data_IF_891722987714
#
_entry.id   IF_891722987714
#
_cell.length_a   1.000
_cell.length_b   1.000
_cell.length_c   1.000
_cell.angle_alpha   90.00
_cell.angle_beta   90.00
_cell.angle_gamma   90.00
#
_symmetry.space_group_name_H-M   'P 1'
#
loop_
_entity.id
_entity.type
_entity.pdbx_description
1 polymer ?
#
# COMPACT_ATOMS: atom_id res chain seq x y z
N UNK A 1 -47.01 2.28 19.59
CA UNK A 1 -46.61 0.57 18.57
C UNK A 1 -45.25 0.18 18.86
N UNK A 2 -44.89 -0.02 20.29
CA UNK A 2 -43.09 -0.72 20.89
C UNK A 2 -43.43 -1.86 21.12
N UNK A 3 -44.51 -2.43 21.60
CA UNK A 3 -44.68 -3.08 22.88
C UNK A 3 -45.96 -4.62 22.40
N UNK A 4 -46.08 -4.99 21.17
CA UNK A 4 -46.62 -6.00 20.63
C UNK A 4 -45.60 -7.11 20.29
N UNK A 5 -45.24 -7.36 21.09
CA UNK A 5 -44.68 -8.33 21.34
C UNK A 5 -44.68 -10.12 20.70
N UNK A 6 -44.17 -10.10 19.31
CA UNK A 6 -44.39 -10.89 18.66
C UNK A 6 -43.20 -11.21 17.52
N UNK A 7 -41.98 -10.47 17.47
CA UNK A 7 -40.73 -10.53 17.05
C UNK A 7 -40.17 -10.91 17.98
N UNK A 8 -39.33 -12.00 17.71
CA UNK A 8 -38.11 -12.81 18.89
C UNK A 8 -37.23 -11.92 18.25
N UNK A 9 -36.54 -11.59 19.68
CA UNK A 9 -35.08 -10.60 19.38
C UNK A 9 -34.53 -11.16 18.39
N UNK A 10 -34.29 -10.54 17.33
CA UNK A 10 -33.72 -11.35 15.82
C UNK A 10 -31.74 -10.92 16.55
N UNK A 11 -31.32 -11.63 16.49
CA UNK A 11 -29.66 -11.31 17.12
C UNK A 11 -28.91 -10.28 16.90
N UNK A 12 -29.24 -9.78 15.38
CA UNK A 12 -28.57 -9.07 14.32
C UNK A 12 -28.93 -7.47 14.83
N UNK A 13 -30.01 -7.44 15.21
CA UNK A 13 -30.12 -5.49 15.62
C UNK A 13 -29.61 -5.19 17.00
N UNK A 14 -29.22 -5.96 17.70
CA UNK A 14 -28.06 -5.58 19.04
C UNK A 14 -27.04 -5.98 18.37
N UNK A 15 -26.26 -6.40 17.41
CA UNK A 15 -25.01 -6.71 17.01
C UNK A 15 -25.18 -5.82 16.15
N UNK A 16 -25.97 -5.07 15.03
CA UNK A 16 -25.50 -3.74 14.65
C UNK A 16 -25.95 -2.84 15.47
N UNK A 17 -26.00 -2.63 16.11
CA UNK A 17 -26.30 -1.15 17.53
C UNK A 17 -25.00 -1.31 18.20
N UNK A 18 -24.91 -2.38 18.66
CA UNK A 18 -23.22 -2.52 18.87
C UNK A 18 -21.60 -1.73 17.80
N UNK A 19 -22.24 -2.92 16.54
CA UNK A 19 -20.81 -2.18 15.41
C UNK A 19 -21.23 -0.68 15.17
N UNK A 20 -22.34 -0.17 15.44
CA UNK A 20 -22.40 1.24 15.47
C UNK A 20 -21.87 1.90 16.32
N UNK A 21 -22.24 1.33 17.46
CA UNK A 21 -21.14 2.09 18.77
C UNK A 21 -19.98 2.00 19.13
N UNK A 22 -19.13 0.83 18.63
CA UNK A 22 -18.00 0.27 18.41
C UNK A 22 -17.35 1.61 17.49
N UNK A 23 -18.08 1.52 16.19
CA UNK A 23 -17.78 2.51 14.92
C UNK A 23 -17.05 3.63 15.99
N UNK A 24 -18.08 4.69 16.48
CA UNK A 24 -18.10 5.25 17.47
C UNK A 24 -16.39 6.04 17.85
N UNK A 25 -16.16 4.85 18.92
CA UNK A 25 -15.43 4.86 19.93
C UNK A 25 -14.08 4.62 19.36
N UNK A 26 -13.70 3.70 17.97
CA UNK A 26 -12.29 3.47 17.33
C UNK A 26 -12.07 4.39 16.46
N UNK A 27 -13.32 5.26 16.03
CA UNK A 27 -12.41 6.62 15.89
C UNK A 27 -11.63 7.31 16.88
N UNK A 28 -12.40 7.71 18.32
CA UNK A 28 -12.12 8.34 19.32
C UNK A 28 -10.57 7.74 19.63
N UNK A 29 -10.69 6.60 19.65
CA UNK A 29 -8.94 5.47 19.93
C UNK A 29 -8.12 6.12 18.72
N UNK A 30 -8.35 5.75 17.57
CA UNK A 30 -7.54 6.37 16.21
C UNK A 30 -7.30 8.07 16.67
N UNK A 31 -7.68 8.83 16.90
CA UNK A 31 -7.40 10.30 16.84
C UNK A 31 -6.32 10.16 18.55
N UNK A 32 -6.52 9.39 19.24
CA UNK A 32 -5.58 9.55 20.64
C UNK A 32 -4.45 8.96 20.21
N UNK A 33 -4.32 7.98 19.70
CA UNK A 33 -2.91 7.15 18.94
C UNK A 33 -2.07 8.53 17.87
N UNK A 34 -2.74 8.99 17.11
CA UNK A 34 -1.78 10.32 16.70
C UNK A 34 -1.91 10.75 17.29
N UNK A 35 -2.58 12.07 18.46
CA UNK A 35 -1.55 12.19 19.27
C UNK A 35 -0.94 12.34 20.22
N UNK A 36 -1.04 10.73 20.81
CA UNK A 36 0.20 10.56 21.48
C UNK A 36 1.45 10.63 20.73
N UNK A 37 1.49 10.20 19.38
CA UNK A 37 2.61 10.00 18.13
C UNK A 37 3.13 11.30 18.08
N UNK A 38 2.34 12.29 17.81
CA UNK A 38 2.53 13.92 17.52
C UNK A 38 3.29 14.33 19.07
N UNK A 39 2.48 14.21 20.42
CA UNK A 39 3.04 14.55 21.46
C UNK A 39 4.39 13.84 21.66
N UNK A 40 4.75 12.70 21.36
CA UNK A 40 6.51 12.54 21.14
C UNK A 40 7.56 13.25 20.52
N UNK A 41 6.52 13.26 19.30
CA UNK A 41 7.63 14.43 18.51
C UNK A 41 7.65 15.35 18.92
N UNK A 42 6.69 16.11 19.52
CA UNK A 42 6.77 17.55 19.95
C UNK A 42 8.01 17.42 21.37
N UNK A 43 7.92 16.67 21.93
CA UNK A 43 8.88 16.17 23.69
C UNK A 43 10.01 16.05 22.52
N UNK A 44 10.19 15.08 21.54
CA UNK A 44 11.66 15.22 21.07
C UNK A 44 12.28 16.70 20.48
N UNK A 45 11.31 17.25 19.86
CA UNK A 45 11.98 18.21 19.35
C UNK A 45 12.15 19.41 20.70
N UNK A 46 11.16 19.47 21.74
CA UNK A 46 11.64 20.15 22.75
C UNK A 46 12.97 19.89 23.43
N UNK A 47 13.20 18.56 23.64
CA UNK A 47 14.43 17.95 23.76
C UNK A 47 15.50 18.72 23.02
N UNK A 48 15.42 18.43 21.80
CA UNK A 48 16.10 18.97 20.50
C UNK A 48 16.75 20.72 20.90
N UNK A 49 15.83 21.30 21.12
CA UNK A 49 16.13 22.90 21.47
C UNK A 49 16.90 23.45 23.05
N UNK A 50 16.35 22.57 24.26
CA UNK A 50 17.07 21.95 25.22
C UNK A 50 18.38 21.78 25.20
N UNK A 51 18.74 20.65 24.37
CA UNK A 51 20.13 20.29 23.97
C UNK A 51 21.16 21.23 22.97
N UNK A 52 20.23 22.28 22.14
CA UNK A 52 20.86 23.67 21.40
C UNK A 52 21.06 24.28 22.76
N UNK A 53 20.20 24.99 23.43
CA UNK A 53 20.59 26.11 24.56
C UNK A 53 21.72 25.75 24.89
N UNK A 54 21.93 24.51 25.74
CA UNK A 54 23.21 24.03 26.97
C UNK A 54 24.08 23.57 25.80
N UNK A 55 24.64 23.05 24.86
CA UNK A 55 25.33 22.59 24.28
C UNK A 55 26.14 23.62 23.68
N UNK A 56 25.16 24.61 22.95
CA UNK A 56 25.82 25.68 22.10
C UNK A 56 25.59 27.27 23.09
N UNK A 57 25.15 27.55 23.85
CA UNK A 57 24.98 28.54 24.74
C UNK A 57 25.96 28.75 25.87
N UNK A 58 25.73 27.42 26.61
CA UNK A 58 26.46 27.46 27.83
C UNK A 58 28.34 26.77 27.60
N UNK A 59 27.83 25.18 26.91
CA UNK A 59 29.61 24.53 26.63
C UNK A 59 30.30 25.50 25.64
N UNK A 60 29.70 26.02 24.64
CA UNK A 60 30.36 26.41 23.56
C UNK A 60 30.79 25.65 22.25
N UNK A 61 30.42 24.51 22.17
CA UNK A 61 30.66 23.45 21.82
C UNK A 61 29.80 23.07 20.17
N UNK A 62 29.99 23.83 19.26
CA UNK A 62 28.90 23.98 18.31
C UNK A 62 28.80 22.56 17.54
N UNK A 63 30.14 21.89 17.41
CA UNK A 63 29.97 20.32 16.81
C UNK A 63 29.34 19.58 17.69
N UNK A 64 29.17 19.39 19.03
CA UNK A 64 28.41 18.79 19.99
C UNK A 64 27.17 19.20 19.62
N UNK A 65 26.88 20.21 19.53
CA UNK A 65 25.61 20.46 19.29
C UNK A 65 24.43 20.18 18.05
N UNK A 66 25.16 20.58 17.15
CA UNK A 66 24.97 20.08 16.12
C UNK A 66 24.74 18.17 15.77
N UNK A 67 25.56 17.63 17.00
CA UNK A 67 25.53 16.00 16.66
C UNK A 67 24.33 15.39 17.57
N UNK A 68 24.06 16.35 18.88
CA UNK A 68 22.53 15.95 19.10
C UNK A 68 21.53 16.63 18.37
N UNK A 69 21.51 17.28 17.55
CA UNK A 69 20.32 17.71 16.91
C UNK A 69 20.05 16.58 15.93
N UNK A 70 21.14 16.55 15.24
CA UNK A 70 21.03 15.31 14.34
C UNK A 70 20.79 14.11 14.96
N UNK A 71 21.18 13.47 16.01
CA UNK A 71 20.29 12.38 16.45
C UNK A 71 19.45 12.23 16.91
N UNK A 72 18.56 13.72 17.33
CA UNK A 72 16.94 13.73 17.82
C UNK A 72 16.11 13.58 16.32
N UNK A 73 16.66 14.39 15.60
CA UNK A 73 16.19 14.46 13.94
C UNK A 73 15.97 13.10 13.87
N UNK A 74 16.90 12.26 13.79
CA UNK A 74 17.23 10.93 13.41
C UNK A 74 16.54 9.96 14.03
N UNK A 75 16.03 10.04 15.49
CA UNK A 75 15.22 9.53 16.16
C UNK A 75 13.27 9.94 15.66
N UNK A 76 12.82 10.99 15.95
CA UNK A 76 11.98 11.50 14.77
C UNK A 76 11.78 10.87 13.36
N UNK A 77 12.82 10.87 12.53
CA UNK A 77 12.55 10.45 11.28
C UNK A 77 12.02 9.02 11.62
N UNK A 78 12.48 8.42 12.60
CA UNK A 78 12.31 6.83 12.50
C UNK A 78 11.05 6.59 13.24
N UNK A 79 11.00 7.44 14.04
CA UNK A 79 9.27 7.33 14.68
C UNK A 79 8.43 7.47 13.81
N UNK A 80 8.44 8.95 12.90
CA UNK A 80 7.49 9.17 11.88
C UNK A 80 6.97 7.86 11.12
N UNK A 81 8.46 7.03 10.65
CA UNK A 81 8.15 5.73 9.51
C UNK A 81 7.50 4.51 10.25
N UNK A 82 8.17 4.31 11.48
CA UNK A 82 7.20 3.69 12.35
C UNK A 82 5.38 3.75 12.45
N UNK A 83 5.43 5.22 12.48
CA UNK A 83 3.33 5.32 12.88
C UNK A 83 2.93 5.57 11.60
N UNK A 84 3.60 6.24 10.82
CA UNK A 84 2.98 6.38 9.62
C UNK A 84 2.83 4.79 8.94
N UNK A 85 1.71 4.36 7.99
CA UNK A 85 1.68 3.71 7.15
C UNK A 85 0.65 4.01 5.78
N UNK A 86 1.20 3.47 4.59
CA UNK A 86 0.23 4.23 3.42
C UNK A 86 0.68 5.17 2.90
N UNK A 87 1.66 5.74 3.65
CA UNK A 87 1.97 7.46 2.36
C UNK A 87 3.60 6.53 1.73
N UNK A 88 3.58 7.42 0.90
CA UNK A 88 4.95 6.94 -0.34
C UNK A 88 6.06 7.34 0.32
N UNK A 89 7.30 6.51 0.87
CA UNK A 89 8.65 7.01 1.83
C UNK A 89 8.98 8.32 1.52
N UNK A 90 8.61 8.83 -0.09
CA UNK A 90 9.09 9.91 -0.52
C UNK A 90 7.84 11.08 0.56
N UNK A 91 6.89 11.36 1.02
CA UNK A 91 5.94 11.69 1.14
C UNK A 91 6.35 12.19 3.12
N UNK A 92 6.72 11.07 3.56
CA UNK A 92 7.35 11.19 4.89
C UNK A 92 8.46 11.69 5.17
N UNK A 93 9.22 11.37 4.33
CA UNK A 93 10.56 12.14 4.19
C UNK A 93 10.54 13.70 4.22
N UNK A 94 9.59 14.35 3.07
CA UNK A 94 9.79 15.21 2.61
C UNK A 94 8.50 16.07 3.95
N UNK A 95 7.78 15.41 4.87
CA UNK A 95 6.89 16.09 6.03
C UNK A 95 8.35 16.38 6.95
N UNK A 96 9.05 15.34 6.89
CA UNK A 96 10.00 15.15 8.07
C UNK A 96 10.96 16.26 8.05
N UNK A 97 11.43 16.33 6.33
CA UNK A 97 12.53 17.47 5.95
C UNK A 97 12.32 19.29 7.08
N UNK A 98 10.95 19.64 6.69
CA UNK A 98 10.06 20.29 7.12
C UNK A 98 10.30 20.25 8.76
N UNK A 99 10.00 19.12 9.36
CA UNK A 99 10.15 19.54 10.56
C UNK A 99 11.85 19.38 11.48
N UNK A 100 12.13 19.27 10.55
CA UNK A 100 14.00 19.59 11.28
C UNK A 100 14.27 21.35 10.63
N UNK A 101 13.65 21.65 10.12
CA UNK A 101 14.31 22.76 9.51
C UNK A 101 14.03 24.18 10.80
N UNK A 102 13.16 23.91 11.16
CA UNK A 102 12.86 24.61 12.78
C UNK A 102 14.18 24.34 13.62
N UNK A 103 14.40 23.39 14.13
CA UNK A 103 15.81 22.93 14.87
C UNK A 103 17.20 23.45 13.88
N UNK A 104 17.40 23.01 12.97
CA UNK A 104 18.91 24.25 11.99
C UNK A 104 19.03 25.56 12.17
N UNK A 105 17.96 25.92 12.03
CA UNK A 105 17.68 27.16 11.92
C UNK A 105 17.69 28.06 12.95
N UNK A 106 17.23 27.52 14.03
CA UNK A 106 17.65 27.79 15.42
C UNK A 106 19.27 27.69 15.81
N UNK A 107 19.54 26.04 15.59
CA UNK A 107 21.02 25.85 16.01
C UNK A 107 21.38 26.78 15.18
N UNK A 108 21.71 27.08 13.26
CA UNK A 108 22.34 27.82 12.94
C UNK A 108 22.32 28.86 13.33
N UNK A 109 21.42 29.60 13.49
CA UNK A 109 21.44 31.35 14.29
C UNK A 109 21.90 31.53 15.10
N UNK A 110 22.10 30.74 16.20
CA UNK A 110 22.85 30.35 17.49
C UNK A 110 24.09 30.20 17.70
N UNK A 111 24.63 29.69 16.19
CA UNK A 111 25.87 28.95 16.23
C UNK A 111 26.85 30.15 15.43
N UNK A 112 26.02 31.10 14.67
CA UNK A 112 26.24 32.36 14.07
C UNK A 112 26.28 33.77 14.57
N UNK A 113 25.70 33.81 16.11
CA UNK A 113 25.68 34.45 16.75
C UNK A 113 26.69 35.17 17.30
N UNK A 114 26.85 36.33 16.84
CA UNK A 114 27.60 37.82 17.81
C UNK A 114 28.28 37.35 19.10
N UNK A 115 29.51 36.83 19.47
CA UNK A 115 29.52 36.70 21.02
C UNK A 115 30.25 37.57 21.11
N UNK A 116 30.80 38.27 22.36
CA UNK A 116 31.42 38.52 23.31
C UNK A 116 33.17 37.99 23.49
N UNK A 117 34.02 39.03 23.92
CA UNK A 117 35.43 38.58 24.08
C UNK A 117 35.40 37.29 25.13
N UNK A 118 34.16 36.82 25.89
CA UNK A 118 34.17 35.81 26.55
C UNK A 118 33.81 34.79 26.14
N UNK A 119 33.28 35.02 24.86
CA UNK A 119 32.23 33.58 24.15
C UNK A 119 31.12 33.84 24.48
N UNK A 120 30.59 34.62 25.13
CA UNK A 120 28.98 34.83 25.97
C UNK A 120 28.24 35.47 24.47
N UNK A 121 26.97 34.66 23.85
CA UNK A 121 26.10 35.33 22.84
C UNK A 121 25.73 36.60 23.54
N UNK A 122 25.60 37.50 22.45
CA UNK A 122 25.04 39.31 22.55
C UNK A 122 23.72 39.80 23.60
N UNK A 123 23.60 39.31 24.15
CA UNK A 123 21.70 39.75 24.68
C UNK A 123 21.39 40.84 23.62
N UNK A 124 22.18 42.19 22.90
CA UNK A 124 21.18 42.82 22.14
C UNK A 124 21.25 42.50 20.08
N UNK A 125 21.60 40.95 20.61
CA UNK A 125 21.38 40.32 18.88
C UNK A 125 19.97 40.45 18.64
N UNK A 126 19.70 41.14 17.38
CA UNK A 126 18.43 40.47 16.80
C UNK A 126 18.64 39.75 16.30
N UNK A 127 17.89 38.26 16.71
CA UNK A 127 18.00 37.13 16.18
C UNK A 127 16.72 36.96 14.94
N UNK A 128 17.30 36.94 13.62
CA UNK A 128 16.76 37.02 12.30
C UNK A 128 15.89 36.13 11.96
N UNK A 129 16.49 34.87 12.19
CA UNK A 129 16.01 33.75 12.23
C UNK A 129 15.22 32.92 12.97
N UNK A 130 14.60 33.67 13.98
CA UNK A 130 14.00 32.64 14.88
C UNK A 130 12.53 33.15 14.46
N UNK A 131 11.77 34.38 13.46
CA UNK A 131 10.34 34.19 13.28
C UNK A 131 10.40 33.26 12.12
N UNK A 132 11.66 33.05 11.48
CA UNK A 132 11.43 31.86 10.38
C UNK A 132 11.26 30.04 11.26
N UNK A 133 12.46 29.98 11.75
CA UNK A 133 11.89 29.05 12.84
C UNK A 133 10.42 28.87 13.04
N UNK A 134 10.04 29.29 13.79
CA UNK A 134 8.66 29.74 14.12
C UNK A 134 7.42 29.26 13.02
N UNK A 135 7.64 29.98 12.12
CA UNK A 135 6.78 29.54 10.74
C UNK A 135 6.92 28.54 10.21
N UNK A 136 8.50 27.51 10.20
CA UNK A 136 8.75 26.10 9.88
C UNK A 136 8.06 25.08 10.60
N UNK A 137 7.92 25.54 12.00
CA UNK A 137 7.32 24.90 12.79
C UNK A 137 5.38 24.86 12.67
N UNK A 138 5.22 25.69 12.59
CA UNK A 138 3.47 25.88 12.14
C UNK A 138 3.31 25.28 11.00
N UNK A 139 4.19 25.69 10.01
CA UNK A 139 4.54 24.38 8.34
C UNK A 139 4.33 23.47 9.11
N UNK A 140 5.02 22.44 9.52
CA UNK A 140 5.22 21.30 10.20
C UNK A 140 4.21 20.41 10.51
N UNK A 141 3.68 21.28 11.68
CA UNK A 141 2.57 21.27 12.66
C UNK A 141 1.24 21.00 11.30
N UNK A 142 0.54 21.97 10.93
CA UNK A 142 -0.13 22.21 9.59
C UNK A 142 0.08 20.85 8.79
N UNK A 143 1.08 20.82 7.98
CA UNK A 143 1.55 19.11 7.05
C UNK A 143 0.72 17.74 7.93
N UNK A 144 1.17 18.17 9.44
CA UNK A 144 0.81 16.52 10.03
C UNK A 144 -0.83 16.50 10.54
N UNK A 145 -1.48 17.71 10.81
CA UNK A 145 -2.76 17.72 10.42
C UNK A 145 -3.37 17.69 9.25
N UNK A 146 -2.59 18.18 7.93
CA UNK A 146 -3.49 17.59 7.09
C UNK A 146 -3.12 15.94 6.84
N UNK A 147 -1.89 15.55 7.18
CA UNK A 147 -1.94 14.09 7.16
C UNK A 147 -2.91 13.26 8.10
N UNK A 148 -3.43 13.76 9.18
CA UNK A 148 -4.12 12.73 10.48
C UNK A 148 -5.57 13.39 10.11
N UNK A 149 -5.77 13.98 8.95
CA UNK A 149 -6.87 14.40 8.08
C UNK A 149 -7.39 13.06 7.75
N UNK A 150 -8.68 12.68 7.27
CA UNK A 150 -9.84 11.70 7.25
C UNK A 150 -9.10 12.04 5.53
N UNK A 151 -8.67 10.27 5.34
CA UNK A 151 -9.14 10.54 3.50
C UNK A 151 -10.30 10.08 2.93
N UNK A 152 -10.80 10.52 2.10
CA UNK A 152 -12.23 10.28 0.91
C UNK A 152 -13.29 10.08 1.81
N UNK A 153 -14.62 9.54 1.61
CA UNK A 153 -16.13 9.93 1.97
C UNK A 153 -16.12 8.44 2.79
N UNK A 154 -15.19 8.14 3.10
CA UNK A 154 -14.87 7.11 4.22
C UNK A 154 -16.07 7.56 5.30
N UNK A 155 -16.63 6.23 5.50
CA UNK A 155 -18.22 6.61 7.19
C UNK A 155 -17.49 6.79 7.95
N UNK A 156 -16.55 6.00 8.44
CA UNK A 156 -15.95 6.17 9.42
C UNK A 156 -14.72 7.20 10.23
N UNK A 157 -14.65 7.95 8.98
CA UNK A 157 -13.24 9.49 9.11
C UNK A 157 -12.22 9.04 9.81
N UNK A 158 -11.84 7.84 9.45
CA UNK A 158 -10.42 7.27 10.49
C UNK A 158 -9.11 8.04 9.35
N UNK A 159 -8.07 8.29 10.33
CA UNK A 159 -6.73 8.38 9.63
C UNK A 159 -6.47 6.95 9.74
N UNK A 160 -6.81 6.61 8.26
CA UNK A 160 -6.22 5.63 7.52
C UNK A 160 -4.35 5.46 7.35
N UNK A 161 -4.07 6.83 7.20
CA UNK A 161 -2.28 6.86 6.83
C UNK A 161 -1.40 6.44 8.06
N UNK A 162 -1.82 5.83 9.52
CA UNK A 162 -1.30 5.65 10.30
C UNK A 162 -1.22 4.03 10.88
N UNK A 163 -0.19 3.62 11.06
CA UNK A 163 -0.26 2.29 11.13
C UNK A 163 -1.21 1.53 12.20
N UNK A 164 -0.80 2.57 12.95
CA UNK A 164 -1.97 2.02 14.46
C UNK A 164 -3.11 1.85 14.94
N UNK A 165 -3.71 2.41 13.35
CA UNK A 165 -4.70 2.98 12.99
C UNK A 165 -5.42 1.49 12.70
N UNK A 166 -4.47 1.37 10.96
CA UNK A 166 -5.12 -0.22 10.25
C UNK A 166 -5.24 -1.40 11.51
N UNK A 167 -4.42 -1.67 12.54
CA UNK A 167 -4.88 -2.42 13.39
C UNK A 167 -6.28 -2.29 14.15
N UNK A 168 -6.81 -0.93 14.03
CA UNK A 168 -7.99 -1.26 15.04
C UNK A 168 -8.98 -1.79 13.88
N UNK A 169 -8.85 -1.61 12.65
CA UNK A 169 -9.97 -2.22 11.41
C UNK A 169 -9.85 -3.73 11.23
N UNK A 170 -10.18 -4.28 12.36
CA UNK A 170 -9.81 -5.50 11.94
C UNK A 170 -11.17 -6.23 11.01
N UNK A 171 -12.30 -5.53 10.86
CA UNK A 171 -13.70 -6.31 10.76
C UNK A 171 -14.07 -5.27 9.48
N UNK A 172 -13.66 -3.73 8.92
CA UNK A 172 -13.77 -3.13 7.96
C UNK A 172 -13.31 -3.88 6.74
N UNK A 173 -11.80 -3.87 6.58
CA UNK A 173 -11.08 -4.26 4.99
C UNK A 173 -11.25 -5.45 4.42
N UNK A 174 -11.87 -5.97 4.90
CA UNK A 174 -12.11 -8.17 4.28
C UNK A 174 -13.05 -7.49 3.21
N UNK A 175 -13.73 -6.49 3.27
CA UNK A 175 -14.90 -6.01 1.81
C UNK A 175 -14.70 -5.48 0.85
N UNK A 176 -13.64 -4.30 1.20
CA UNK A 176 -13.58 -3.31 0.66
C UNK A 176 -12.46 -2.83 -0.38
N UNK A 177 -11.36 -3.78 0.09
CA UNK A 177 -10.07 -2.99 -0.64
C UNK A 177 -9.70 -3.84 -2.27
N UNK A 178 -11.32 -3.12 -2.97
CA UNK A 178 -10.84 -2.62 -4.51
C UNK A 178 -9.44 -2.38 -4.62
N UNK A 179 -8.48 -2.71 -5.00
CA UNK A 179 -7.16 -2.30 -5.42
C UNK A 179 -7.19 -1.10 -5.63
N UNK A 180 -6.80 0.42 -5.19
CA UNK A 180 -7.06 1.54 -5.92
C UNK A 180 -6.32 1.20 -7.05
N UNK A 181 -6.71 1.38 -8.21
CA UNK A 181 -6.24 1.07 -9.70
C UNK A 181 -5.00 1.90 -9.82
N UNK A 182 -4.28 0.88 -10.12
CA UNK A 182 -2.85 1.06 -11.07
C UNK A 182 -2.90 3.08 -11.59
N UNK A 183 -2.28 3.53 -10.56
CA UNK A 183 -0.83 4.44 -10.93
C UNK A 183 0.37 3.92 -10.62
N UNK A 184 0.58 3.37 -11.98
CA UNK A 184 2.23 3.29 -11.92
C UNK A 184 3.27 3.71 -10.87
N UNK A 185 2.85 2.68 -9.71
CA UNK A 185 3.85 3.40 -8.86
C UNK A 185 5.11 2.12 -8.76
N UNK A 186 6.51 1.95 -8.97
CA UNK A 186 7.10 1.17 -9.07
C UNK A 186 7.42 0.31 -8.01
N UNK A 187 8.05 -1.16 -8.19
CA UNK A 187 7.83 -2.12 -7.09
C UNK A 187 8.88 -2.24 -5.90
N UNK A 188 8.61 -1.17 -4.94
CA UNK A 188 9.99 -1.00 -4.16
C UNK A 188 9.46 -1.37 -3.01
N UNK A 189 8.45 -1.39 -2.50
CA UNK A 189 7.75 -1.64 -0.77
C UNK A 189 7.29 -3.06 -0.60
N UNK A 190 6.98 -3.88 -1.41
CA UNK A 190 6.31 -5.01 -0.97
C UNK A 190 6.79 -6.37 -0.17
N UNK A 191 8.06 -5.88 0.53
CA UNK A 191 8.57 -7.08 1.13
C UNK A 191 8.20 -7.34 3.15
N UNK A 192 7.34 -6.12 3.56
CA UNK A 192 7.02 -6.34 4.63
C UNK A 192 5.59 -6.80 5.22
N UNK A 193 4.69 -6.88 4.21
CA UNK A 193 3.67 -7.04 4.31
C UNK A 193 3.32 -9.04 4.76
N UNK A 194 3.88 -9.93 4.19
CA UNK A 194 3.37 -11.23 4.02
C UNK A 194 3.89 -11.75 5.44
N UNK A 195 4.97 -11.40 5.95
CA UNK A 195 5.44 -12.15 7.25
C UNK A 195 4.82 -12.39 8.22
N UNK A 196 4.02 -11.52 8.62
CA UNK A 196 2.75 -11.93 9.88
C UNK A 196 1.80 -12.20 9.32
N UNK A 197 0.96 -12.33 8.70
CA UNK A 197 -0.16 -12.88 8.42
C UNK A 197 -0.20 -14.46 8.79
N UNK A 198 0.70 -15.19 8.74
CA UNK A 198 1.06 -16.44 8.65
C UNK A 198 1.30 -17.01 10.83
N UNK A 199 1.38 -16.16 11.33
CA UNK A 199 1.63 -16.38 12.95
C UNK A 199 0.53 -16.04 13.74
N UNK A 200 -0.56 -16.01 13.30
CA UNK A 200 -2.07 -15.64 13.80
C UNK A 200 -3.02 -16.79 13.99
N UNK A 201 -3.10 -17.51 13.43
CA UNK A 201 -3.67 -18.51 13.36
C UNK A 201 -4.13 -19.77 14.45
N UNK A 202 -4.16 -19.21 15.67
CA UNK A 202 -3.93 -19.94 17.07
C UNK A 202 -5.09 -21.58 16.35
N UNK A 203 -5.28 -22.68 16.63
CA UNK A 203 -5.64 -23.85 16.28
C UNK A 203 -7.08 -23.66 17.46
N UNK A 204 -8.03 -23.12 17.25
CA UNK A 204 -9.22 -23.75 18.17
C UNK A 204 -9.37 -25.20 17.54
N UNK A 205 -9.20 -26.13 18.09
CA UNK A 205 -9.76 -27.81 17.67
C UNK A 205 -10.97 -27.75 17.70
N UNK A 206 -11.68 -27.25 16.76
CA UNK A 206 -13.00 -28.00 15.62
C UNK A 206 -12.57 -28.66 15.01
N UNK A 207 -13.05 -29.90 14.98
CA UNK A 207 -12.94 -31.17 14.17
C UNK A 207 -13.48 -30.70 12.80
N UNK A 208 -14.02 -29.68 12.72
CA UNK A 208 -14.34 -29.15 11.17
C UNK A 208 -13.26 -29.25 10.30
N UNK A 209 -13.32 -30.77 9.81
CA UNK A 209 -11.97 -30.73 8.62
C UNK A 209 -12.65 -29.17 7.76
N UNK A 210 -11.39 -28.76 7.59
CA UNK A 210 -11.41 -27.53 6.14
C UNK A 210 -12.09 -28.01 5.41
N UNK A 211 -13.07 -27.11 4.56
CA UNK A 211 -13.60 -27.74 3.46
C UNK A 211 -13.08 -27.88 2.31
N UNK A 212 -12.76 -28.98 2.18
CA UNK A 212 -11.69 -29.58 0.85
C UNK A 212 -12.18 -29.25 -0.49
N UNK A 213 -13.72 -29.40 -0.30
CA UNK A 213 -14.33 -29.38 -1.54
C UNK A 213 -14.30 -27.16 -1.71
N UNK A 214 -14.59 -26.71 -0.99
CA UNK A 214 -14.50 -25.48 -1.25
C UNK A 214 -12.77 -24.65 -1.91
N UNK A 215 -12.00 -25.15 -0.94
CA UNK A 215 -10.53 -24.89 -1.55
C UNK A 215 -10.07 -25.12 -2.88
N UNK A 216 -10.78 -26.79 -3.11
CA UNK A 216 -10.13 -27.14 -4.27
C UNK A 216 -11.28 -26.57 -5.62
N UNK A 217 -12.56 -26.09 -5.00
CA UNK A 217 -13.39 -25.45 -6.24
C UNK A 217 -12.70 -24.10 -6.37
N UNK A 218 -12.10 -23.13 -5.31
CA UNK A 218 -11.40 -21.72 -5.99
C UNK A 218 -10.13 -22.04 -6.57
N UNK A 219 -9.64 -23.25 -6.35
CA UNK A 219 -8.24 -23.18 -6.98
C UNK A 219 -8.46 -23.61 -8.15
N UNK A 220 -9.89 -24.58 -8.58
CA UNK A 220 -9.90 -24.87 -9.94
C UNK A 220 -10.39 -23.78 -10.68
N UNK A 221 -11.56 -23.01 -10.24
CA UNK A 221 -11.95 -21.36 -10.67
C UNK A 221 -10.90 -20.58 -10.89
N UNK A 222 -9.60 -20.61 -10.02
CA UNK A 222 -9.02 -19.45 -10.36
C UNK A 222 -7.77 -20.27 -11.82
N UNK A 223 -7.83 -21.70 -11.84
CA UNK A 223 -6.99 -22.20 -12.94
C UNK A 223 -8.18 -22.24 -14.42
N UNK A 224 -9.18 -22.40 -14.43
CA UNK A 224 -10.23 -21.75 -15.62
C UNK A 224 -10.26 -20.30 -15.81
N UNK A 225 -10.18 -19.75 -14.90
CA UNK A 225 -9.87 -18.00 -15.52
C UNK A 225 -8.57 -17.63 -16.18
N UNK A 226 -6.91 -18.21 -15.68
CA UNK A 226 -6.06 -18.11 -15.67
C UNK A 226 -6.05 -19.04 -17.53
N UNK A 227 -6.32 -19.60 -17.52
CA UNK A 227 -6.81 -21.07 -19.18
C UNK A 227 -7.72 -19.82 -20.40
N UNK A 228 -8.84 -19.31 -19.55
CA UNK A 228 -9.31 -18.22 -20.41
C UNK A 228 -8.69 -17.07 -20.96
N UNK A 229 -7.90 -16.70 -20.20
CA UNK A 229 -7.18 -15.37 -20.30
C UNK A 229 -6.15 -15.78 -21.43
N UNK A 230 -5.44 -17.42 -21.28
CA UNK A 230 -4.60 -17.91 -21.82
C UNK A 230 -4.93 -18.05 -23.24
N UNK A 231 -5.93 -18.47 -23.54
CA UNK A 231 -6.41 -18.48 -24.77
C UNK A 231 -7.21 -17.18 -25.63
N UNK A 232 -7.45 -16.13 -24.90
CA UNK A 232 -7.47 -14.87 -25.06
C UNK A 232 -6.55 -13.96 -25.59
N UNK A 233 -5.17 -14.48 -25.00
CA UNK A 233 -3.99 -13.52 -25.35
C UNK A 233 -3.25 -14.39 -26.54
N UNK A 234 -3.78 -15.72 -26.60
CA UNK A 234 -3.02 -16.46 -27.46
C UNK A 234 -3.40 -16.12 -29.04
N UNK A 235 -4.86 -15.79 -28.99
CA UNK A 235 -5.85 -15.50 -30.23
C UNK A 235 -5.60 -14.01 -30.79
N UNK A 236 -5.38 -13.20 -29.80
CA UNK A 236 -4.77 -11.74 -30.38
C UNK A 236 -3.07 -11.82 -31.00
N UNK A 237 -2.49 -12.97 -30.12
CA UNK A 237 -0.95 -12.96 -30.46
C UNK A 237 -0.89 -13.45 -32.01
N UNK A 238 -2.23 -14.36 -32.41
CA UNK A 238 -2.10 -14.51 -33.85
C UNK A 238 -2.44 -13.58 -34.76
N UNK A 239 -2.96 -12.52 -34.52
CA UNK A 239 -3.61 -11.63 -35.21
C UNK A 239 -2.17 -11.33 -36.95
N UNK A 240 -2.27 -11.34 -37.58
CA UNK A 240 -1.15 -10.59 -38.68
C UNK A 240 -0.74 -9.48 -37.69
N UNK A 241 0.81 -9.08 -37.97
CA UNK A 241 1.72 -8.27 -37.25
C UNK A 241 0.90 -6.87 -37.98
N UNK A 242 0.82 -7.13 -39.67
CA UNK A 242 0.40 -5.66 -40.32
C UNK A 242 -0.86 -5.28 -40.47
N UNK A 243 -1.95 -6.23 -39.27
CA UNK A 243 -3.48 -5.83 -38.62
C UNK A 243 -3.27 -5.32 -37.57
N UNK A 244 -2.36 -5.29 -37.18
CA UNK A 244 -2.33 -4.36 -35.87
C UNK A 244 -1.47 -2.41 -35.37
N UNK A 245 -2.28 -2.21 -35.22
CA UNK A 245 -1.66 -0.28 -34.95
C UNK A 245 -0.76 -0.70 -33.49
N UNK A 246 0.35 0.26 -33.81
CA UNK A 246 1.69 0.41 -32.86
C UNK A 246 0.94 0.48 -30.92
N UNK A 247 -0.14 0.90 -31.09
CA UNK A 247 -0.88 0.82 -29.36
C UNK A 247 -1.51 -0.39 -29.12
N UNK A 248 -2.34 -1.08 -30.14
CA UNK A 248 -2.62 -2.68 -29.95
C UNK A 248 -1.55 -3.35 -29.54
N UNK A 249 -0.28 -3.68 -30.46
CA UNK A 249 0.91 -3.65 -30.20
C UNK A 249 1.39 -4.04 -28.72
N UNK A 250 1.75 -2.70 -28.47
CA UNK A 250 1.97 -2.32 -26.22
C UNK A 250 1.18 -2.74 -25.91
N UNK A 251 -0.25 -3.09 -26.25
CA UNK A 251 -1.58 -3.71 -25.48
C UNK A 251 -1.19 -4.91 -25.29
N UNK A 252 -0.77 -5.42 -26.21
CA UNK A 252 -1.00 -7.26 -26.18
C UNK A 252 0.65 -7.50 -25.98
N UNK A 253 1.63 -6.79 -25.79
CA UNK A 253 3.36 -7.23 -25.19
C UNK A 253 2.67 -6.64 -23.47
N UNK A 254 2.34 -5.93 -23.18
CA UNK A 254 1.87 -5.62 -21.51
C UNK A 254 0.63 -6.74 -21.33
N UNK A 255 -0.28 -7.12 -21.94
CA UNK A 255 -1.26 -8.68 -21.30
C UNK A 255 0.10 -9.70 -21.64
N UNK A 256 0.13 -9.62 -21.90
CA UNK A 256 1.55 -11.29 -21.97
C UNK A 256 2.57 -11.22 -20.74
N UNK A 257 3.08 -9.78 -20.83
CA UNK A 257 4.03 -9.60 -19.55
C UNK A 257 2.66 -9.81 -18.31
N UNK A 258 1.52 -9.22 -17.77
CA UNK A 258 0.83 -9.50 -17.02
C UNK A 258 0.57 -11.08 -16.84
N UNK A 259 0.23 -11.60 -17.66
CA UNK A 259 -0.34 -13.07 -17.81
C UNK A 259 1.04 -14.28 -17.79
N UNK A 260 2.17 -13.80 -17.84
CA UNK A 260 3.49 -14.31 -17.14
C UNK A 260 3.65 -13.75 -15.57
N UNK A 261 3.23 -12.66 -15.24
CA UNK A 261 3.67 -12.16 -13.78
C UNK A 261 2.19 -13.17 -13.13
N UNK A 262 1.42 -13.08 -13.95
CA UNK A 262 0.39 -14.04 -12.91
C UNK A 262 0.60 -15.49 -12.98
N UNK A 263 0.70 -16.14 -13.80
CA UNK A 263 1.32 -17.55 -14.03
C UNK A 263 2.10 -17.84 -13.18
N UNK A 264 3.56 -16.41 -12.70
CA UNK A 264 4.62 -16.99 -12.36
C UNK A 264 4.09 -17.06 -10.13
N UNK A 265 3.06 -16.09 -10.50
CA UNK A 265 2.49 -15.83 -9.26
C UNK A 265 1.54 -16.94 -8.67
N UNK A 266 0.73 -17.18 -9.62
CA UNK A 266 -0.40 -18.22 -8.84
C UNK A 266 0.28 -20.02 -9.16
N UNK A 267 0.76 -20.07 -10.16
CA UNK A 267 1.84 -21.69 -9.98
C UNK A 267 3.05 -21.82 -8.70
N UNK A 268 3.39 -21.24 -8.34
CA UNK A 268 3.86 -21.63 -7.20
C UNK A 268 3.26 -21.48 -5.85
N UNK A 269 1.90 -21.15 -5.84
CA UNK A 269 1.12 -21.12 -4.64
C UNK A 269 0.06 -22.26 -4.84
N UNK A 270 -0.40 -22.70 -6.19
CA UNK A 270 -0.87 -23.90 -6.47
C UNK A 270 -0.17 -24.71 -6.50
N UNK A 271 1.29 -24.88 -6.14
CA UNK A 271 2.27 -25.91 -6.13
C UNK A 271 2.47 -26.61 -4.59
N UNK A 272 2.26 -25.38 -3.89
CA UNK A 272 2.50 -25.45 -2.70
C UNK A 272 1.35 -25.88 -1.59
N UNK A 273 0.05 -25.92 -2.39
CA UNK A 273 -0.76 -26.24 -2.27
C UNK A 273 -1.29 -27.51 -2.30
N UNK A 274 -0.74 -28.29 -3.15
CA UNK A 274 -0.61 -29.52 -4.22
C UNK A 274 0.50 -30.16 -3.76
N UNK A 275 0.95 -29.79 -2.73
CA UNK A 275 2.52 -30.70 -2.46
C UNK A 275 1.97 -30.54 -0.83
N UNK A 276 1.53 -29.65 -0.04
CA UNK A 276 0.69 -29.85 1.11
C UNK A 276 -0.22 -31.00 1.13
N UNK A 277 -0.87 -31.27 0.24
CA UNK A 277 -1.82 -32.05 -0.18
C UNK A 277 -1.34 -33.41 -0.53
N UNK A 278 -0.53 -34.03 -0.96
CA UNK A 278 0.28 -34.85 -1.32
C UNK A 278 -0.28 -35.50 -3.16
N UNK A 279 -1.19 -34.20 -3.86
CA UNK A 279 -1.44 -34.16 -5.23
C UNK A 279 -0.30 -33.86 -6.28
N UNK A 280 0.89 -34.88 -6.43
CA UNK A 280 1.87 -34.49 -7.00
C UNK A 280 1.51 -34.30 -9.12
N UNK A 281 0.10 -34.80 -9.34
CA UNK A 281 -0.15 -35.49 -9.97
C UNK A 281 -0.78 -34.17 -11.36
N UNK A 282 -1.62 -34.00 -10.76
CA UNK A 282 -2.39 -32.74 -11.17
C UNK A 282 -1.24 -31.21 -11.35
N UNK A 283 0.00 -31.23 -10.83
CA UNK A 283 0.66 -30.38 -10.72
C UNK A 283 1.48 -30.11 -12.30
N UNK A 284 1.70 -31.56 -12.74
CA UNK A 284 2.52 -31.95 -14.12
C UNK A 284 1.62 -31.64 -15.40
N UNK A 285 0.06 -31.98 -14.97
CA UNK A 285 -0.93 -31.33 -16.16
C UNK A 285 -1.02 -29.84 -16.59
N UNK A 286 -0.86 -28.82 -15.12
CA UNK A 286 -0.95 -27.94 -14.92
C UNK A 286 0.38 -27.02 -15.37
N UNK A 287 1.36 -27.44 -15.30
CA UNK A 287 3.04 -27.07 -15.58
C UNK A 287 3.29 -26.97 -17.19
N UNK A 288 2.34 -28.19 -17.90
CA UNK A 288 2.62 -28.18 -19.26
C UNK A 288 2.24 -27.07 -20.12
N UNK A 289 0.90 -26.76 -19.40
CA UNK A 289 -0.06 -26.03 -20.27
C UNK A 289 0.17 -24.32 -19.81
N UNK A 290 0.18 -24.66 -18.41
CA UNK A 290 0.60 -22.72 -17.83
C UNK A 290 2.21 -22.24 -17.93
N UNK A 291 3.28 -22.59 -18.14
CA UNK A 291 4.41 -22.09 -18.49
C UNK A 291 4.76 -21.53 -20.00
N UNK A 292 4.33 -22.51 -20.10
CA UNK A 292 4.90 -21.76 -22.25
C UNK A 292 3.25 -21.35 -22.71
N UNK A 293 3.17 -19.93 -22.87
CA UNK A 293 1.86 -19.27 -23.75
C UNK A 293 2.18 -19.75 -24.99
N UNK A 294 2.15 -21.07 -25.53
CA UNK A 294 2.23 -21.69 -27.33
C UNK A 294 1.83 -20.90 -27.87
N UNK A 295 2.46 -20.89 -28.90
CA UNK A 295 1.97 -19.77 -30.01
C UNK A 295 0.95 -20.96 -30.76
N UNK A 296 -0.56 -20.21 -31.34
CA UNK A 296 -1.56 -20.88 -32.17
C UNK A 296 -0.96 -22.05 -32.63
N UNK A 297 -0.04 -21.82 -34.29
CA UNK A 297 0.34 -22.13 -34.76
C UNK A 297 0.94 -23.53 -34.06
N UNK A 298 1.12 -23.77 -33.40
CA UNK A 298 1.75 -25.16 -32.49
C UNK A 298 0.86 -25.48 -31.90
N UNK A 299 -0.50 -25.30 -31.49
CA UNK A 299 -1.52 -26.20 -31.26
C UNK A 299 -2.09 -27.18 -32.00
N UNK A 300 -2.48 -28.13 -31.74
CA UNK A 300 -3.16 -29.69 -32.36
C UNK A 300 -4.67 -28.83 -32.87
N UNK A 301 -5.15 -29.72 -34.03
CA UNK A 301 -6.41 -30.03 -34.52
C UNK A 301 -7.17 -29.64 -33.38
N UNK A 302 -7.29 -30.38 -32.54
CA UNK A 302 -8.40 -30.72 -31.53
C UNK A 302 -8.23 -29.87 -30.16
N UNK A 303 -7.08 -29.18 -29.94
CA UNK A 303 -7.20 -28.18 -28.92
C UNK A 303 -7.48 -26.56 -29.46
N UNK A 304 -7.29 -26.62 -30.74
CA UNK A 304 -7.86 -25.57 -31.26
C UNK A 304 -8.99 -25.43 -31.60
N UNK A 305 -9.94 -26.14 -31.68
CA UNK A 305 -11.18 -26.48 -31.90
C UNK A 305 -11.82 -26.59 -30.36
N UNK A 306 -11.21 -27.36 -29.44
CA UNK A 306 -11.66 -27.02 -27.99
C UNK A 306 -11.10 -25.57 -27.29
N UNK A 307 -10.32 -24.56 -28.24
CA UNK A 307 -10.24 -23.40 -27.07
C UNK A 307 -11.47 -22.75 -27.62
N UNK A 308 -11.52 -22.00 -26.40
CA UNK A 308 -13.15 -21.08 -26.03
C UNK A 308 -13.67 -20.02 -26.77
N UNK A 309 -12.35 -19.22 -27.84
CA UNK A 309 -12.28 -18.37 -28.60
C UNK A 309 -12.55 -18.82 -30.26
N UNK A 310 -12.27 -20.40 -30.34
CA UNK A 310 -12.04 -20.81 -31.92
C UNK A 310 -13.07 -20.08 -32.85
N UNK A 311 -14.59 -19.56 -32.42
CA UNK A 311 -15.34 -19.51 -33.16
C UNK A 311 -15.59 -17.45 -33.19
N UNK A 312 -15.17 -16.97 -32.28
CA UNK A 312 -14.72 -15.65 -32.10
C UNK A 312 -14.34 -15.01 -33.18
N UNK A 313 -14.67 -14.05 -33.22
CA UNK A 313 -14.35 -12.89 -34.46
C UNK A 313 -13.35 -11.88 -33.88
N UNK A 314 -12.29 -11.78 -34.04
CA UNK A 314 -11.20 -10.65 -33.55
C UNK A 314 -11.65 -9.54 -33.90
N UNK A 315 -11.48 -8.28 -33.71
CA UNK A 315 -11.52 -6.87 -34.03
C UNK A 315 -12.50 -5.95 -33.45
N UNK A 316 -13.02 -4.78 -33.75
CA UNK A 316 -12.35 -4.26 -35.03
C UNK A 316 -10.86 -3.52 -34.47
N UNK A 317 -9.77 -4.17 -35.30
CA UNK A 317 -8.61 -3.79 -35.77
C UNK A 317 -8.33 -2.42 -36.61
N UNK A 318 -7.76 -1.01 -36.01
CA UNK A 318 -7.58 -0.29 -36.48
C UNK A 318 -6.24 -0.05 -37.12
N UNK A 319 -6.02 0.20 -38.72
CA UNK A 319 -4.26 0.44 -39.05
C UNK A 319 -3.95 1.77 -38.42
N UNK A 320 -2.91 2.30 -38.48
CA UNK A 320 -2.31 3.52 -38.57
C UNK A 320 -2.06 3.84 -39.93
N UNK A 321 -2.83 3.80 -40.53
CA UNK A 321 -2.84 4.41 -42.19
C UNK A 321 -4.86 4.76 -41.90
N UNK A 322 -5.55 4.85 -41.26
CA UNK A 322 -6.85 5.40 -40.20
C UNK A 322 -7.91 5.00 -41.65
N UNK A 323 -7.40 4.51 -42.89
CA UNK A 323 -8.81 3.91 -43.93
C UNK A 323 -9.61 3.14 -44.06
N UNK A 324 -9.12 1.85 -43.01
CA UNK A 324 -9.66 0.57 -42.69
C UNK A 324 -9.76 0.22 -41.71
N UNK A 325 -10.77 -0.40 -40.99
CA UNK A 325 -10.94 -1.35 -40.26
C UNK A 325 -11.49 -3.00 -40.88
N UNK A 326 -10.46 -3.72 -40.11
CA UNK A 326 -10.55 -4.97 -40.76
C UNK A 326 -10.88 -6.01 -39.44
N UNK A 327 -11.73 -7.29 -39.73
CA UNK A 327 -11.70 -7.89 -38.68
C UNK A 327 -11.48 -9.20 -39.39
N UNK A 328 -10.93 -9.97 -38.27
CA UNK A 328 -10.53 -11.02 -38.89
C UNK A 328 -11.16 -12.39 -38.04
N UNK A 329 -11.65 -13.53 -39.00
CA UNK A 329 -11.85 -14.28 -38.07
C UNK A 329 -11.14 -15.62 -38.38
N UNK A 330 -10.99 -16.44 -37.73
CA UNK A 330 -10.25 -17.53 -37.95
C UNK A 330 -10.89 -18.87 -38.26
N UNK A 331 -10.86 -19.65 -39.30
CA UNK A 331 -11.42 -20.35 -39.72
C UNK A 331 -10.81 -22.35 -39.02
#
# INVERSE_FOLDING_TARGET
DLLTGQQGAQPERHVQLFRQLQSKWQCYDAYCRVCMGLGVNQILQALSYYCICHTLVENRSPTTGYALVTLFQCTTVALAVLDLAGLKRREILAVQVVGILPCLLTAWGIAHGKRDEHGVLDPNQTYWTSPFSFLCQVCWLELWLRVAAPHGDDEAKLPRRFRQVLFLDVFGDVGGWKGMGDTGVEEDDVLEGEMFQQLGKEKDDDNGEPDYEELTAVAHAAAAQLTIAQCGVRRWSAVPSWALNKQQHKDLEFLRDQLKNWSNTILPEFERCCRLRGVRSLIRSLEADVKILRPWSDLSSDEKSADCFAQCLLGPFEHDDGYKTACYHYD
#
